data_IF_053871555247
#
_entry.id   IF_053871555247
#
_cell.length_a   1.000
_cell.length_b   1.000
_cell.length_c   1.000
_cell.angle_alpha   90.00
_cell.angle_beta   90.00
_cell.angle_gamma   90.00
#
_symmetry.space_group_name_H-M   'P 1'
#
loop_
_entity.id
_entity.type
_entity.pdbx_description
1 polymer ?
#
# COMPACT_ATOMS: atom_id res chain seq x y z
N UNK A 1 20.23 -7.14 -25.62
CA UNK A 1 18.92 -7.92 -24.64
C UNK A 1 18.03 -9.20 -25.92
N UNK A 2 18.13 -10.19 -25.14
CA UNK A 2 16.91 -11.64 -25.73
C UNK A 2 16.13 -11.78 -24.88
N UNK A 3 15.08 -11.21 -25.91
CA UNK A 3 13.60 -11.01 -25.18
C UNK A 3 13.20 -12.71 -26.34
N UNK A 4 12.17 -13.17 -25.87
CA UNK A 4 11.48 -15.08 -26.28
C UNK A 4 12.26 -15.78 -27.31
N UNK A 5 13.67 -15.70 -26.34
CA UNK A 5 14.64 -16.96 -26.55
C UNK A 5 14.62 -18.39 -26.00
N UNK A 6 13.85 -19.27 -26.23
CA UNK A 6 13.92 -20.05 -25.50
C UNK A 6 15.39 -21.27 -25.14
N UNK A 7 16.50 -20.54 -25.99
CA UNK A 7 17.55 -21.40 -25.93
C UNK A 7 18.79 -20.45 -24.91
N UNK A 8 17.99 -19.48 -24.60
CA UNK A 8 19.15 -18.55 -24.17
C UNK A 8 18.53 -18.59 -21.98
N UNK A 9 19.09 -18.99 -21.05
CA UNK A 9 18.89 -18.66 -19.48
C UNK A 9 18.71 -16.95 -19.18
N UNK A 10 18.09 -17.32 -18.44
CA UNK A 10 18.25 -15.75 -17.74
C UNK A 10 19.22 -15.88 -17.12
N UNK A 11 19.87 -14.67 -17.21
CA UNK A 11 20.91 -13.55 -16.50
C UNK A 11 20.54 -13.56 -14.85
N UNK A 12 20.75 -15.08 -14.52
CA UNK A 12 20.60 -14.80 -12.79
C UNK A 12 21.78 -14.28 -12.18
N UNK A 13 22.81 -14.00 -12.67
CA UNK A 13 23.92 -13.41 -11.80
C UNK A 13 23.41 -11.80 -11.64
N UNK A 14 22.23 -11.24 -12.72
CA UNK A 14 22.00 -10.08 -12.04
C UNK A 14 21.14 -9.98 -10.98
N UNK A 15 20.47 -10.92 -10.67
CA UNK A 15 20.31 -10.97 -8.84
C UNK A 15 21.01 -10.90 -7.98
N UNK A 16 22.41 -10.66 -8.20
CA UNK A 16 23.70 -10.53 -6.90
C UNK A 16 24.02 -9.08 -7.19
N UNK A 17 23.07 -8.01 -8.08
CA UNK A 17 23.47 -6.66 -7.96
C UNK A 17 22.58 -6.03 -7.30
N UNK A 18 22.82 -4.75 -6.47
CA UNK A 18 22.11 -4.11 -5.73
C UNK A 18 20.64 -3.95 -5.90
N UNK A 19 20.43 -3.37 -6.81
CA UNK A 19 19.21 -2.76 -7.38
C UNK A 19 18.30 -3.74 -7.87
N UNK A 20 19.05 -5.28 -8.60
CA UNK A 20 18.28 -5.90 -9.20
C UNK A 20 17.55 -7.09 -7.66
N UNK A 21 18.56 -7.30 -6.93
CA UNK A 21 18.39 -8.18 -5.41
C UNK A 21 17.23 -6.85 -4.68
N UNK A 22 17.33 -5.63 -4.40
CA UNK A 22 16.37 -4.79 -3.79
C UNK A 22 15.31 -5.07 -4.50
N UNK A 23 14.69 -4.90 -5.52
CA UNK A 23 13.46 -4.87 -6.84
C UNK A 23 12.95 -6.90 -6.28
N UNK A 24 14.18 -7.85 -6.56
CA UNK A 24 13.46 -9.25 -6.29
C UNK A 24 13.08 -9.25 -4.91
N UNK A 25 13.69 -8.73 -3.59
CA UNK A 25 12.85 -8.57 -2.68
C UNK A 25 11.93 -7.77 -2.46
N UNK A 26 11.77 -6.73 -2.91
CA UNK A 26 10.37 -5.92 -3.25
C UNK A 26 9.11 -6.79 -3.42
N UNK A 27 9.12 -7.65 -4.62
CA UNK A 27 8.43 -8.42 -5.31
C UNK A 27 8.32 -9.61 -4.86
N UNK A 28 9.15 -10.32 -3.68
CA UNK A 28 9.27 -11.16 -2.81
C UNK A 28 8.18 -10.89 -1.72
N UNK A 29 8.37 -9.83 -1.05
CA UNK A 29 7.97 -9.30 -0.38
C UNK A 29 6.03 -9.22 -0.46
N UNK A 30 5.98 -8.17 -1.78
CA UNK A 30 4.43 -7.84 -2.29
C UNK A 30 3.75 -9.32 -2.19
N UNK A 31 4.70 -10.31 -2.69
CA UNK A 31 3.88 -11.86 -2.71
C UNK A 31 3.50 -12.55 -1.69
N UNK A 32 3.92 -12.05 -0.67
CA UNK A 32 4.17 -12.95 0.95
C UNK A 32 2.60 -11.95 1.30
N UNK A 33 2.84 -10.51 1.17
CA UNK A 33 1.48 -10.03 1.76
C UNK A 33 0.42 -10.15 0.90
N UNK A 34 0.57 -10.73 -0.24
CA UNK A 34 -1.04 -11.05 -1.17
C UNK A 34 -1.28 -12.34 -0.42
N UNK A 35 -0.34 -13.59 -0.26
CA UNK A 35 -0.93 -14.42 0.67
C UNK A 35 -1.28 -13.79 2.03
N UNK A 36 -1.05 -13.76 2.41
CA UNK A 36 -0.82 -13.01 4.33
C UNK A 36 -2.11 -12.25 4.31
N UNK A 37 -2.83 -11.65 3.28
CA UNK A 37 -4.08 -10.52 3.57
C UNK A 37 -5.17 -11.35 2.77
N UNK A 38 -6.04 -12.17 2.90
CA UNK A 38 -7.34 -12.14 2.65
C UNK A 38 -8.01 -11.12 1.71
N UNK A 39 -7.87 -9.20 2.41
CA UNK A 39 -8.52 -8.72 2.11
C UNK A 39 -8.01 -8.49 0.78
N UNK A 40 -6.76 -8.99 0.03
CA UNK A 40 -6.54 -9.15 -1.40
C UNK A 40 -7.23 -9.62 -2.30
N UNK A 41 -7.66 -10.89 -2.07
CA UNK A 41 -7.74 -12.07 -2.90
C UNK A 41 -9.56 -12.36 -2.78
N UNK A 42 -10.25 -12.32 -1.21
CA UNK A 42 -11.07 -13.01 -1.19
C UNK A 42 -12.46 -12.56 -1.53
N UNK A 43 -12.89 -11.38 -1.33
CA UNK A 43 -13.69 -10.85 -2.72
C UNK A 43 -13.29 -9.86 -3.51
N UNK A 44 -12.34 -10.14 -4.45
CA UNK A 44 -12.23 -9.97 -5.60
C UNK A 44 -13.34 -9.92 -6.77
N UNK A 45 -14.64 -10.92 -6.66
CA UNK A 45 -15.44 -10.37 -7.18
C UNK A 45 -16.78 -10.34 -6.57
N UNK A 46 -16.68 -9.51 -5.41
CA UNK A 46 -17.74 -9.04 -4.72
C UNK A 46 -17.69 -7.30 -4.12
N UNK A 47 -18.73 -6.79 -4.61
CA UNK A 47 -18.41 -4.94 -4.20
C UNK A 47 -17.82 -4.68 -2.92
N UNK A 48 -18.60 -5.49 -1.86
CA UNK A 48 -17.98 -6.00 -0.52
C UNK A 48 -16.56 -5.78 -0.06
N UNK A 49 -16.07 -6.07 -1.38
CA UNK A 49 -14.31 -6.27 -1.18
C UNK A 49 -13.64 -4.86 -1.71
N UNK A 50 -14.10 -4.27 -2.29
CA UNK A 50 -13.46 -2.56 -2.51
C UNK A 50 -14.20 -1.20 -2.37
N UNK A 51 -13.89 -0.22 -1.77
CA UNK A 51 -14.45 0.67 -1.61
C UNK A 51 -13.12 1.89 -1.83
N UNK A 52 -13.93 2.61 -2.44
CA UNK A 52 -13.09 4.12 -2.75
C UNK A 52 -13.27 4.73 -1.88
N UNK A 53 -12.30 5.89 -1.22
CA UNK A 53 -12.61 6.61 -0.13
C UNK A 53 -12.37 7.96 -0.92
N UNK A 54 -11.05 8.28 -1.87
CA UNK A 54 -11.12 8.90 -2.64
C UNK A 54 -10.55 8.51 -4.00
N UNK A 55 -11.19 9.10 -4.79
CA UNK A 55 -10.97 8.76 -6.33
C UNK A 55 -10.97 9.99 -7.15
N UNK A 56 -11.51 10.97 -6.37
CA UNK A 56 -11.38 12.31 -7.76
C UNK A 56 -10.56 13.69 -7.41
N UNK A 57 -9.36 13.35 -6.55
CA UNK A 57 -8.12 13.95 -6.42
C UNK A 57 -7.43 14.30 -7.46
N UNK A 58 -7.86 14.65 -8.64
CA UNK A 58 -7.33 15.12 -10.12
C UNK A 58 -6.17 16.38 -9.91
N UNK A 59 -6.53 17.01 -8.79
CA UNK A 59 -5.75 18.29 -8.85
C UNK A 59 -4.03 18.05 -7.97
N UNK A 60 -4.29 17.10 -7.18
CA UNK A 60 -3.33 16.18 -5.99
C UNK A 60 -2.71 14.96 -6.90
N UNK A 61 -3.19 14.10 -7.50
CA UNK A 61 -3.20 12.85 -8.18
C UNK A 61 -2.85 11.73 -6.88
N UNK A 62 -3.95 11.83 -5.98
CA UNK A 62 -3.71 11.27 -4.90
C UNK A 62 -4.89 10.31 -4.87
N UNK A 63 -4.98 8.91 -4.90
CA UNK A 63 -5.80 7.81 -4.77
C UNK A 63 -5.54 7.46 -3.47
N UNK A 64 -6.97 6.97 -2.62
CA UNK A 64 -7.37 5.77 -1.53
C UNK A 64 -8.64 5.08 -1.20
N UNK A 65 -8.10 3.98 -1.38
CA UNK A 65 -9.58 2.75 -1.45
C UNK A 65 -9.25 1.94 0.07
N UNK A 66 -9.93 1.00 -0.04
CA UNK A 66 -9.93 -0.31 1.03
C UNK A 66 -10.44 -1.24 0.35
N UNK A 67 -9.52 -2.40 0.85
CA UNK A 67 -9.74 -3.84 0.40
C UNK A 67 -10.12 -4.77 1.63
N UNK A 68 -11.49 -5.42 1.70
CA UNK A 68 -11.51 -5.91 2.79
C UNK A 68 -11.85 -7.52 2.89
N UNK A 69 -11.60 -7.78 3.85
CA UNK A 69 -11.81 -9.57 4.41
C UNK A 69 -13.21 -9.40 4.46
N UNK A 70 -13.58 -11.34 4.03
CA UNK A 70 -15.15 -11.68 4.55
C UNK A 70 -15.45 -11.28 6.10
N UNK A 71 -14.39 -11.15 6.86
CA UNK A 71 -14.81 -11.40 8.02
C UNK A 71 -15.02 -9.47 8.86
N UNK A 72 -14.30 -8.39 7.81
CA UNK A 72 -14.07 -6.76 7.98
C UNK A 72 -13.29 -6.55 9.35
N UNK A 73 -12.60 -7.75 9.85
CA UNK A 73 -11.19 -7.89 10.53
C UNK A 73 -10.01 -7.29 10.25
N UNK A 74 -9.62 -7.61 8.75
CA UNK A 74 -8.01 -7.48 8.66
C UNK A 74 -8.38 -6.87 7.18
N UNK A 75 -8.98 -5.34 7.01
CA UNK A 75 -9.07 -4.83 6.19
C UNK A 75 -7.75 -4.20 5.88
N UNK A 76 -7.65 -3.69 4.66
CA UNK A 76 -6.42 -2.39 3.96
C UNK A 76 -7.02 -1.70 3.82
N UNK A 77 -5.99 -0.60 3.70
CA UNK A 77 -6.64 0.75 3.37
C UNK A 77 -5.16 1.51 2.79
N UNK A 78 -5.56 1.29 1.02
CA UNK A 78 -4.15 1.91 0.19
C UNK A 78 -4.32 3.30 0.30
N UNK A 79 -2.72 4.00 0.04
CA UNK A 79 -3.08 5.66 -0.47
C UNK A 79 -1.53 5.90 -1.08
N UNK A 80 -2.28 6.00 -2.53
CA UNK A 80 -1.59 6.18 -3.71
C UNK A 80 -1.21 7.68 -4.30
N UNK A 81 0.10 7.92 -4.14
CA UNK A 81 -0.08 9.55 -4.74
C UNK A 81 1.37 9.12 -6.08
N UNK A 82 0.77 9.56 -7.16
CA UNK A 82 1.03 9.49 -8.61
C UNK A 82 2.24 10.80 -8.78
N UNK A 83 2.18 11.64 -7.89
CA UNK A 83 3.00 12.82 -8.28
C UNK A 83 4.62 12.69 -7.53
N UNK A 84 5.69 13.84 -8.51
CA UNK A 84 6.76 13.88 -7.67
C UNK A 84 6.91 14.87 -6.32
N UNK A 85 5.83 15.30 -6.03
CA UNK A 85 5.58 16.17 -4.93
C UNK A 85 5.47 15.09 -3.77
N UNK A 86 6.41 15.37 -2.75
CA UNK A 86 5.89 14.65 -1.35
C UNK A 86 4.94 15.56 -0.71
N UNK A 87 4.17 15.00 0.29
CA UNK A 87 3.19 15.48 1.26
C UNK A 87 3.13 15.20 2.48
N UNK A 88 4.28 15.67 3.76
CA UNK A 88 4.63 15.76 4.63
C UNK A 88 3.71 15.74 5.87
N UNK A 89 2.30 15.99 5.24
CA UNK A 89 1.12 15.65 6.20
C UNK A 89 -0.18 15.58 5.53
N UNK A 90 -0.22 14.42 4.67
CA UNK A 90 -1.79 14.34 3.88
C UNK A 90 -2.26 13.38 5.23
N UNK A 91 -4.01 14.32 5.06
CA UNK A 91 -4.46 13.71 5.62
C UNK A 91 -5.49 12.63 4.98
N UNK A 92 -5.83 11.56 5.74
CA UNK A 92 -5.82 10.11 4.94
C UNK A 92 -7.84 10.23 5.76
N UNK A 93 -8.67 10.32 4.69
CA UNK A 93 -10.09 9.74 5.32
C UNK A 93 -10.21 8.56 5.36
N UNK A 94 -11.07 8.01 6.69
CA UNK A 94 -11.50 6.61 7.13
C UNK A 94 -12.21 6.19 7.90
N UNK A 95 -13.36 5.21 7.86
CA UNK A 95 -14.35 5.15 7.84
C UNK A 95 -14.76 4.50 9.50
N UNK A 96 -13.56 4.21 10.16
CA UNK A 96 -13.69 3.76 11.22
C UNK A 96 -12.65 4.62 12.63
N UNK A 97 -13.01 4.26 13.68
CA UNK A 97 -12.34 5.22 14.49
C UNK A 97 -11.27 3.78 14.76
N UNK A 98 -10.09 3.99 14.95
CA UNK A 98 -9.08 3.14 15.57
C UNK A 98 -7.23 3.02 15.02
N UNK A 99 -6.83 1.93 15.05
CA UNK A 99 -5.45 2.14 14.98
C UNK A 99 -5.39 1.75 13.29
N UNK A 100 -4.10 2.40 12.42
CA UNK A 100 -3.78 2.41 11.31
C UNK A 100 -2.39 1.80 11.31
N UNK A 101 -2.06 0.72 11.07
CA UNK A 101 -0.56 0.30 11.22
C UNK A 101 -0.41 0.15 9.31
N UNK A 102 0.64 0.53 9.63
CA UNK A 102 2.02 0.47 8.10
C UNK A 102 2.22 -0.88 8.01
N UNK A 103 1.57 -1.44 6.90
CA UNK A 103 2.38 -3.12 6.68
C UNK A 103 2.81 -2.96 5.21
N UNK A 104 3.21 -1.43 4.34
CA UNK A 104 4.02 -1.76 2.95
C UNK A 104 4.30 0.01 2.59
N UNK A 105 5.34 0.36 2.60
CA UNK A 105 5.78 1.36 1.96
C UNK A 105 6.65 1.58 0.99
N UNK A 106 6.67 1.95 -0.29
CA UNK A 106 7.81 1.74 -1.42
C UNK A 106 9.09 2.76 -0.80
N UNK A 107 8.89 3.31 0.18
CA UNK A 107 10.44 3.85 0.41
C UNK A 107 11.30 3.78 1.83
N UNK A 108 10.27 3.32 2.90
CA UNK A 108 10.27 2.71 4.19
C UNK A 108 10.39 1.13 4.49
N UNK A 109 9.34 0.49 4.02
CA UNK A 109 8.62 -0.32 4.25
C UNK A 109 9.13 -1.79 4.92
N UNK A 110 9.43 -2.37 3.24
CA UNK A 110 9.54 -3.84 3.40
C UNK A 110 11.57 -3.92 3.03
N UNK A 111 11.96 -2.76 3.03
CA UNK A 111 13.49 -3.20 2.86
C UNK A 111 13.86 -2.62 4.35
N UNK A 112 13.28 -2.03 5.31
CA UNK A 112 13.83 -2.00 6.81
C UNK A 112 12.81 -2.76 7.68
N UNK A 113 12.32 -4.44 7.76
CA UNK A 113 12.02 -5.46 8.65
C UNK A 113 12.43 -4.76 10.08
N UNK A 114 11.31 -3.84 10.87
CA UNK A 114 11.67 -4.46 12.04
C UNK A 114 12.05 -2.89 12.66
N UNK A 115 12.21 -2.16 12.23
CA UNK A 115 12.90 -0.69 12.88
C UNK A 115 11.82 0.43 12.93
N UNK A 116 10.65 0.37 12.50
CA UNK A 116 9.69 1.59 12.38
C UNK A 116 8.34 1.13 12.34
N UNK A 117 7.66 0.33 12.76
CA UNK A 117 6.12 0.24 12.39
C UNK A 117 5.33 1.32 13.02
N UNK A 118 5.42 2.38 11.72
CA UNK A 118 4.44 3.15 11.70
C UNK A 118 3.02 2.85 11.73
N UNK A 119 2.36 3.57 13.29
CA UNK A 119 0.47 3.19 13.44
C UNK A 119 0.67 4.66 13.83
N UNK A 120 -0.82 4.58 13.44
CA UNK A 120 -1.39 5.69 13.62
C UNK A 120 -2.65 5.72 14.14
N UNK A 121 -3.13 6.49 15.47
CA UNK A 121 -4.80 6.10 15.57
C UNK A 121 -5.37 7.50 14.95
N UNK A 122 -6.60 6.79 14.02
CA UNK A 122 -7.56 8.07 13.68
C UNK A 122 -7.91 9.03 14.59
N UNK A 123 -8.66 10.29 14.14
CA UNK A 123 -8.65 11.13 15.00
C UNK A 123 -10.41 11.29 14.48
N UNK A 124 -11.46 12.17 15.43
CA UNK A 124 -12.72 12.30 15.01
C UNK A 124 -12.80 13.65 14.25
N UNK A 125 -12.25 13.41 12.91
CA UNK A 125 -12.34 14.60 11.90
C UNK A 125 -12.30 14.22 10.79
N UNK A 126 -13.46 14.81 10.16
CA UNK A 126 -13.89 14.72 8.62
C UNK A 126 -13.10 14.68 7.32
N UNK A 127 -12.72 13.77 7.14
CA UNK A 127 -11.86 14.28 5.73
C UNK A 127 -12.42 12.76 4.34
N UNK A 128 -12.43 13.42 3.11
CA UNK A 128 -12.82 12.44 2.11
C UNK A 128 -13.83 11.78 2.12
N UNK A 129 -15.23 12.63 2.77
CA UNK A 129 -16.49 12.04 3.41
C UNK A 129 -16.42 10.85 4.24
N UNK A 130 -15.11 10.76 4.91
CA UNK A 130 -15.12 10.12 5.88
C UNK A 130 -14.98 10.25 7.32
N UNK A 131 -15.65 9.71 8.35
CA UNK A 131 -15.91 10.79 9.29
C UNK A 131 -14.55 10.76 10.24
N UNK A 132 -14.10 9.95 10.10
CA UNK A 132 -12.68 9.76 11.03
C UNK A 132 -11.43 10.06 9.87
N UNK A 133 -9.98 10.56 10.44
CA UNK A 133 -8.66 10.89 9.43
C UNK A 133 -7.77 10.69 10.53
N UNK A 134 -6.27 10.44 9.78
CA UNK A 134 -4.98 10.64 9.90
C UNK A 134 -4.61 11.06 9.46
N UNK A 135 -3.15 11.77 9.53
CA UNK A 135 -2.12 12.34 8.80
C UNK A 135 -1.08 11.39 8.86
N UNK A 136 -0.51 11.13 7.43
CA UNK A 136 0.83 10.27 7.06
C UNK A 136 1.78 10.95 6.02
N UNK A 137 3.22 11.21 6.49
CA UNK A 137 3.98 11.74 5.23
C UNK A 137 3.99 11.09 3.90
N UNK A 138 3.48 11.60 2.97
CA UNK A 138 3.18 10.22 2.09
C UNK A 138 3.88 10.97 1.09
N UNK A 139 5.14 9.79 0.40
CA UNK A 139 6.27 10.39 -0.24
C UNK A 139 5.90 10.69 -1.66
N UNK A 140 6.92 11.44 -2.24
CA UNK A 140 6.45 11.53 -4.07
C UNK A 140 6.50 10.53 -4.87
N UNK A 141 5.77 9.87 -5.45
CA UNK A 141 5.23 8.38 -5.91
C UNK A 141 5.20 7.34 -4.96
N UNK A 142 4.57 7.91 -3.98
CA UNK A 142 4.43 6.88 -2.52
C UNK A 142 3.21 5.98 -3.08
N UNK A 143 3.72 4.80 -2.39
CA UNK A 143 2.16 3.80 -2.00
C UNK A 143 2.57 3.60 -0.35
N UNK A 144 1.61 3.64 0.33
CA UNK A 144 1.35 3.32 1.44
C UNK A 144 0.21 2.40 1.65
N UNK A 145 0.80 1.18 2.69
CA UNK A 145 -0.63 -0.18 2.98
C UNK A 145 -0.72 0.13 4.51
N UNK A 146 -1.84 0.12 4.75
CA UNK A 146 -2.09 0.07 5.80
C UNK A 146 -3.19 -1.03 6.59
N UNK A 147 -2.81 -1.84 7.28
CA UNK A 147 -4.13 -2.71 8.03
C UNK A 147 -4.69 -1.96 9.02
N UNK A 148 -6.06 -2.22 9.08
CA UNK A 148 -7.14 -1.73 10.22
C UNK A 148 -7.85 -2.66 10.42
N UNK A 149 -8.54 -2.56 11.46
CA UNK A 149 -9.84 -3.51 11.90
C UNK A 149 -11.51 -2.86 12.02
#
# INVERSE_FOLDING_TARGET
YHEWDEKTALDWYLAEEPQHRDLLKYYSDLLHIYQKYPALYRLDSDWNGFQWINANDGDRSIFSFIRRDETGKKNLLFVINFTPMARDDYRVGVPKSGTYTLILDNEHGLYKRGEHAFSKRSVKSECDGQPYSFAYPLPAYGTAVFRFN
#
